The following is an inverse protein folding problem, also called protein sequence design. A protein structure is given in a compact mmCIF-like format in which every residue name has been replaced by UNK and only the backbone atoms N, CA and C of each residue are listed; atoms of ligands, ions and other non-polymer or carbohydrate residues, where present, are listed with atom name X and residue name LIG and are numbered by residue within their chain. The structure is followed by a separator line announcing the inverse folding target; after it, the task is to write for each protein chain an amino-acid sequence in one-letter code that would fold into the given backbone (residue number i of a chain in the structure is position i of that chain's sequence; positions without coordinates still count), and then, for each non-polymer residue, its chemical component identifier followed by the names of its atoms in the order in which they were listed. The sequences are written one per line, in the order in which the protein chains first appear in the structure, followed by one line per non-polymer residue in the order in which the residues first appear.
data_IF_111915124252
#
_entry.id   IF_111915124252
#
_cell.length_a   1.000
_cell.length_b   1.000
_cell.length_c   1.000
_cell.angle_alpha   90.00
_cell.angle_beta   90.00
_cell.angle_gamma   90.00
#
_symmetry.space_group_name_H-M   'P 1'
#
loop_
_entity.id
_entity.type
_entity.pdbx_description
1 polymer ?
#
# COMPACT_ATOMS: atom_id res chain seq x y z
N UNK A 1 10.69 9.08 -1.95
CA UNK A 1 9.37 8.33 -3.21
C UNK A 1 8.99 7.26 -2.95
N UNK A 2 8.19 6.55 -3.23
CA UNK A 2 7.94 5.06 -2.33
C UNK A 2 8.55 4.29 -3.57
N UNK A 3 8.85 4.40 -4.77
CA UNK A 3 9.43 3.80 -5.89
C UNK A 3 10.53 3.33 -5.64
N UNK A 4 11.49 4.52 -5.24
CA UNK A 4 13.22 4.29 -4.27
C UNK A 4 13.33 3.42 -3.72
N UNK A 5 12.57 3.87 -2.33
CA UNK A 5 11.71 2.72 -1.33
C UNK A 5 11.82 1.68 -1.35
N UNK A 6 10.81 1.23 -2.16
CA UNK A 6 10.81 -0.50 -2.59
C UNK A 6 11.85 -0.71 -3.47
N UNK A 7 12.74 0.30 -4.43
CA UNK A 7 13.99 -0.41 -4.94
C UNK A 7 14.97 -0.41 -3.89
N UNK A 8 15.58 0.17 -2.98
CA UNK A 8 15.80 -0.09 -2.02
C UNK A 8 15.54 -0.90 -0.57
N UNK A 9 14.76 -1.91 -1.11
CA UNK A 9 14.40 -2.30 -0.01
C UNK A 9 13.92 -2.03 0.91
N UNK A 10 13.35 -0.42 1.30
CA UNK A 10 13.11 0.37 2.57
C UNK A 10 11.88 -0.05 3.25
N UNK A 11 11.65 0.94 4.13
CA UNK A 11 10.50 1.19 4.61
C UNK A 11 9.33 2.12 3.55
N UNK A 12 8.20 1.34 3.34
CA UNK A 12 7.00 2.48 2.86
C UNK A 12 6.20 2.49 3.61
N UNK A 13 5.10 3.64 3.22
CA UNK A 13 4.01 4.40 3.67
C UNK A 13 2.86 4.02 2.62
N UNK A 14 2.59 2.99 2.53
CA UNK A 14 1.57 2.28 1.89
C UNK A 14 0.37 2.88 2.41
N UNK A 15 -0.17 2.62 4.30
CA UNK A 15 -1.43 2.88 4.52
C UNK A 15 -1.71 4.37 4.24
N UNK A 16 -0.35 5.48 4.64
CA UNK A 16 -1.03 6.90 4.72
C UNK A 16 -1.04 7.69 3.11
N UNK A 17 -0.48 7.08 2.20
CA UNK A 17 -0.88 7.26 0.60
C UNK A 17 -1.87 6.29 -0.30
N UNK A 18 -1.62 5.06 -0.12
CA UNK A 18 -2.94 4.24 -1.06
C UNK A 18 -4.20 4.01 -0.27
N UNK A 19 -3.38 3.40 1.32
CA UNK A 19 -4.83 3.48 2.47
C UNK A 19 -5.68 4.59 2.40
N UNK A 20 -5.37 6.03 2.45
CA UNK A 20 -5.77 7.14 2.90
C UNK A 20 -6.58 7.50 0.89
N UNK A 21 -6.19 7.27 -0.02
CA UNK A 21 -7.07 7.42 -1.28
C UNK A 21 -8.19 6.25 -1.56
N UNK A 22 -7.86 4.73 -0.91
CA UNK A 22 -8.99 4.28 -0.79
C UNK A 22 -9.97 4.72 0.18
N UNK A 23 -9.58 4.93 1.74
CA UNK A 23 -10.73 5.73 2.96
C UNK A 23 -11.26 6.90 1.80
N UNK A 24 -10.65 7.68 1.43
CA UNK A 24 -11.27 8.78 0.66
C UNK A 24 -12.35 8.45 -0.68
N UNK A 25 -11.81 7.54 -1.05
CA UNK A 25 -12.37 6.95 -2.52
C UNK A 25 -14.15 6.28 -1.77
N UNK A 26 -14.02 5.26 -0.80
CA UNK A 26 -14.95 5.18 -0.19
C UNK A 26 -16.13 6.04 0.82
N UNK A 27 -15.43 7.11 1.14
CA UNK A 27 -16.34 8.26 1.29
C UNK A 27 -17.03 8.72 0.49
N UNK A 28 -16.16 9.14 -0.71
CA UNK A 28 -16.89 9.75 -1.80
C UNK A 28 -17.42 9.13 -2.75
N UNK A 29 -17.41 7.85 -3.03
CA UNK A 29 -18.07 7.34 -4.14
C UNK A 29 -18.40 5.87 -3.06
N UNK A 30 -19.03 5.69 -2.32
CA UNK A 30 -19.40 4.38 -1.77
C UNK A 30 -19.87 3.24 -2.64
N UNK A 31 -20.60 3.36 -3.68
CA UNK A 31 -21.11 2.30 -4.42
C UNK A 31 -20.40 1.81 -5.38
N UNK A 32 -18.91 2.82 -5.54
CA UNK A 32 -18.10 2.20 -7.02
C UNK A 32 -16.62 1.73 -6.12
N UNK A 33 -16.46 0.92 -6.89
CA UNK A 33 -15.17 -0.29 -6.33
C UNK A 33 -14.12 0.73 -6.97
N UNK A 34 -12.68 0.54 -5.85
CA UNK A 34 -11.85 0.78 -6.45
C UNK A 34 -10.68 -0.16 -6.72
N UNK A 35 -10.74 -0.96 -7.68
CA UNK A 35 -10.12 -2.32 -7.97
C UNK A 35 -8.37 -2.23 -8.26
N UNK A 36 -7.97 -0.98 -8.64
CA UNK A 36 -6.48 -0.45 -8.84
C UNK A 36 -6.28 -0.09 -7.26
N UNK A 37 -7.08 0.50 -7.04
CA UNK A 37 -6.55 0.92 -5.45
C UNK A 37 -5.99 0.10 -4.67
N UNK A 38 -7.14 -1.08 -4.67
CA UNK A 38 -7.65 -2.01 -3.95
C UNK A 38 -5.91 -3.05 -4.18
N UNK A 39 -5.68 -3.40 -5.70
CA UNK A 39 -4.55 -4.10 -5.98
C UNK A 39 -3.26 -3.74 -5.71
N UNK A 40 -3.13 -2.40 -5.71
CA UNK A 40 -2.08 -1.56 -5.52
C UNK A 40 -1.28 -1.86 -4.20
N UNK A 41 -2.65 -1.46 -3.15
CA UNK A 41 -2.33 -2.32 -1.28
C UNK A 41 -2.20 -3.17 -1.28
N UNK A 42 -2.68 -4.18 -1.86
CA UNK A 42 -2.22 -5.34 -1.42
C UNK A 42 -0.93 -5.62 -2.03
N UNK A 43 -0.65 -5.23 -3.19
CA UNK A 43 1.02 -5.71 -3.54
C UNK A 43 1.87 -4.86 -2.35
N UNK A 44 1.06 -3.73 -1.71
CA UNK A 44 2.41 -2.78 -1.38
C UNK A 44 2.22 -3.36 0.14
N UNK A 45 1.37 -4.05 0.68
CA UNK A 45 1.40 -4.72 2.21
C UNK A 45 1.97 -6.27 2.11
N UNK A 46 1.88 -6.69 1.11
CA UNK A 46 2.47 -7.67 0.74
C UNK A 46 4.49 -7.83 0.71
N UNK A 47 4.48 -6.60 0.58
CA UNK A 47 6.00 -5.81 0.34
C UNK A 47 6.21 -5.74 1.80
N UNK A 48 5.54 -4.90 2.73
CA UNK A 48 5.71 -4.83 3.72
C UNK A 48 6.39 -6.17 4.24
N UNK A 49 4.96 -7.07 5.04
CA UNK A 49 5.10 -8.40 5.36
C UNK A 49 6.38 -9.13 5.09
N UNK A 50 6.89 -8.97 3.86
CA UNK A 50 8.16 -9.79 3.39
C UNK A 50 9.31 -8.94 4.26
N UNK A 51 9.31 -7.61 4.03
CA UNK A 51 10.41 -7.06 4.61
C UNK A 51 10.20 -7.13 6.12
N UNK A 52 9.44 -7.71 6.70
CA UNK A 52 9.44 -7.66 7.94
C UNK A 52 9.85 -9.07 8.55
N UNK A 53 9.46 -9.70 7.35
CA UNK A 53 10.13 -11.41 7.45
C UNK A 53 11.49 -11.40 7.43
N UNK A 54 12.08 -10.64 6.49
CA UNK A 54 13.39 -10.62 5.97
C UNK A 54 14.33 -10.01 7.22
N UNK A 55 13.35 -9.00 7.71
CA UNK A 55 14.52 -8.62 9.30
C UNK A 55 14.19 -8.95 10.64
N UNK A 56 13.57 -10.36 10.27
CA UNK A 56 13.54 -10.61 11.75
C UNK A 56 14.15 -12.38 11.95
N UNK A 57 15.02 -12.11 10.53
CA UNK A 57 15.50 -13.38 10.74
C UNK A 57 17.24 -12.79 10.44
#
# INVERSE_FOLDING_TARGET
SMLRDIEGRGRIEADHVVGDLIARGRSATPDTALPHLERVFTGLKTYERRRAREQAA
#
